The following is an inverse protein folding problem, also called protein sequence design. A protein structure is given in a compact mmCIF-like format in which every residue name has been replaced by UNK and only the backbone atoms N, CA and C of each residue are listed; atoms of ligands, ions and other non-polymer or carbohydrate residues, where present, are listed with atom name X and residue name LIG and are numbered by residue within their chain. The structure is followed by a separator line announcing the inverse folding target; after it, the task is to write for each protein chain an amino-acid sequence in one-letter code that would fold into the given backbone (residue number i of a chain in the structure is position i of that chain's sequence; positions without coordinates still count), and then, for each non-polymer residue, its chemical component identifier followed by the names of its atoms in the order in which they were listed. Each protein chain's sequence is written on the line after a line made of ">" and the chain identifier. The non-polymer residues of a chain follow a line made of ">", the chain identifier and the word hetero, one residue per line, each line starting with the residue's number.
data_IF_102109382877
#
_entry.id   IF_102109382877
#
_cell.length_a   1.000
_cell.length_b   1.000
_cell.length_c   1.000
_cell.angle_alpha   90.00
_cell.angle_beta   90.00
_cell.angle_gamma   90.00
#
_symmetry.space_group_name_H-M   'P 1'
#
loop_
_entity.id
_entity.type
_entity.pdbx_description
1 polymer ?
#
# COMPACT_ATOMS: atom_id res chain seq x y z
N UNK A 1 15.43 17.39 14.25
CA UNK A 1 15.41 17.16 12.41
C UNK A 1 14.03 16.28 12.40
N UNK A 2 12.70 17.17 11.34
CA UNK A 2 11.94 16.12 10.61
C UNK A 2 12.18 14.94 10.41
N UNK A 3 12.11 13.81 11.28
CA UNK A 3 11.84 12.70 10.50
C UNK A 3 10.84 12.14 9.36
N UNK A 4 11.20 12.18 8.16
CA UNK A 4 10.80 11.96 7.04
C UNK A 4 10.08 10.05 7.20
N UNK A 5 8.55 10.20 7.25
CA UNK A 5 8.06 8.74 7.68
C UNK A 5 7.76 7.88 5.69
N UNK A 6 8.05 6.95 5.32
CA UNK A 6 7.44 6.59 3.77
C UNK A 6 6.72 5.37 4.13
N UNK A 7 5.79 6.16 3.53
CA UNK A 7 4.57 4.68 3.03
C UNK A 7 4.75 4.00 1.91
N UNK A 8 4.70 2.97 2.30
CA UNK A 8 4.57 1.70 1.08
C UNK A 8 4.07 1.19 0.13
N UNK A 9 4.23 0.97 -0.75
CA UNK A 9 2.50 0.98 -1.90
C UNK A 9 2.56 -0.65 -1.99
N UNK A 10 1.95 -1.65 -2.05
CA UNK A 10 1.64 -2.60 -2.63
C UNK A 10 2.74 -3.54 -3.65
N UNK A 11 2.82 -2.76 -4.73
CA UNK A 11 3.73 -2.79 -5.75
C UNK A 11 5.40 -2.93 -5.60
N UNK A 12 5.61 -2.16 -4.29
CA UNK A 12 6.97 -2.46 -3.50
C UNK A 12 6.92 -4.02 -3.27
N UNK A 13 6.18 -4.67 -2.39
CA UNK A 13 6.62 -5.69 -2.24
C UNK A 13 6.27 -6.71 -3.09
N UNK A 14 4.96 -6.53 -3.85
CA UNK A 14 4.82 -7.48 -4.94
C UNK A 14 6.07 -7.69 -6.08
N UNK A 15 6.73 -6.70 -6.86
CA UNK A 15 7.64 -6.61 -7.75
C UNK A 15 8.64 -7.15 -6.86
N UNK A 16 9.27 -6.61 -5.90
CA UNK A 16 10.07 -7.21 -4.89
C UNK A 16 10.17 -8.84 -4.64
N UNK A 17 9.17 -8.69 -4.20
CA UNK A 17 9.35 -11.08 -4.42
C UNK A 17 9.32 -11.60 -5.40
N UNK A 18 8.05 -11.03 -6.39
CA UNK A 18 8.17 -11.68 -7.61
C UNK A 18 9.27 -11.27 -8.99
N UNK A 19 9.81 -10.38 -8.55
CA UNK A 19 11.18 -9.90 -9.68
C UNK A 19 12.35 -10.13 -9.58
N UNK A 20 13.24 -9.06 -8.46
CA UNK A 20 14.95 -8.68 -8.13
C UNK A 20 15.04 -9.26 -7.33
N UNK A 21 13.80 -9.29 -5.54
CA UNK A 21 14.77 -9.39 -4.27
C UNK A 21 14.01 -10.64 -3.92
N UNK A 22 13.40 -11.55 -4.20
CA UNK A 22 12.99 -13.51 -4.06
C UNK A 22 13.66 -13.26 -2.76
N UNK A 23 12.97 -13.77 -1.28
CA UNK A 23 12.83 -13.95 -0.41
C UNK A 23 14.08 -14.82 0.09
N UNK A 24 13.99 -16.05 -1.21
CA UNK A 24 15.85 -16.76 -0.74
C UNK A 24 17.19 -15.99 -2.07
N UNK A 25 16.89 -15.50 -2.61
CA UNK A 25 17.86 -14.19 -3.30
C UNK A 25 18.10 -13.16 -2.50
N UNK A 26 17.34 -12.81 -1.98
CA UNK A 26 18.16 -11.25 -1.39
C UNK A 26 17.26 -11.00 0.31
N UNK A 27 17.40 -11.75 0.97
CA UNK A 27 16.61 -12.02 2.42
C UNK A 27 17.18 -10.75 3.56
N UNK A 28 18.09 -9.58 2.89
CA UNK A 28 18.37 -8.71 3.56
C UNK A 28 17.48 -7.33 3.43
N UNK A 29 17.51 -7.47 1.94
CA UNK A 29 15.90 -6.48 1.87
C UNK A 29 14.64 -6.46 2.75
N UNK A 30 14.44 -7.72 3.08
CA UNK A 30 12.97 -8.11 4.06
C UNK A 30 13.42 -7.55 5.13
N UNK A 31 14.83 -8.05 5.69
CA UNK A 31 15.20 -7.75 7.71
C UNK A 31 15.04 -5.93 7.25
N UNK A 32 15.99 -5.40 6.29
CA UNK A 32 15.65 -4.10 6.13
C UNK A 32 14.55 -3.45 6.57
N UNK A 33 13.67 -3.41 5.39
CA UNK A 33 12.25 -3.32 5.82
C UNK A 33 11.27 -3.41 7.43
N UNK A 34 11.67 -4.86 7.92
CA UNK A 34 11.49 -4.76 8.95
C UNK A 34 12.17 -4.24 10.02
N UNK A 35 13.02 -3.93 10.13
CA UNK A 35 14.25 -2.91 11.03
C UNK A 35 13.56 -1.39 11.10
N UNK A 36 13.58 -1.31 9.82
CA UNK A 36 13.21 0.44 8.95
C UNK A 36 12.00 0.75 9.75
N UNK A 37 10.92 -0.75 9.90
CA UNK A 37 9.49 -0.23 10.37
C UNK A 37 9.52 -0.42 11.67
N UNK A 38 10.49 -0.80 12.38
CA UNK A 38 10.73 -0.66 13.90
C UNK A 38 11.23 0.81 14.14
N UNK A 39 12.05 0.88 13.71
CA UNK A 39 12.35 2.41 13.96
C UNK A 39 11.74 3.32 13.31
N UNK A 40 10.20 3.35 12.97
CA UNK A 40 9.12 4.47 12.82
C UNK A 40 9.51 5.16 11.53
N UNK A 41 10.72 4.64 10.21
CA UNK A 41 10.92 5.20 8.76
C UNK A 41 9.78 4.67 7.93
N UNK A 42 9.39 3.74 8.20
CA UNK A 42 8.65 3.42 6.99
C UNK A 42 7.35 2.48 7.65
N UNK A 43 6.29 2.38 6.91
CA UNK A 43 4.76 2.21 6.64
C UNK A 43 4.04 1.55 6.08
N UNK A 44 3.14 1.36 6.09
CA UNK A 44 2.13 0.96 5.04
C UNK A 44 0.76 0.78 5.40
N UNK A 45 -0.54 1.03 4.35
CA UNK A 45 -1.53 1.30 5.12
C UNK A 45 -2.27 -0.20 4.91
N UNK A 46 -3.59 -0.31 5.79
CA UNK A 46 -4.68 -1.42 5.93
C UNK A 46 -4.61 -1.44 4.62
N UNK A 47 -4.83 -0.91 3.79
CA UNK A 47 -5.44 -1.14 2.34
C UNK A 47 -4.16 -2.16 1.55
N UNK A 48 -3.00 -2.01 1.92
CA UNK A 48 -1.91 -2.85 1.15
C UNK A 48 -1.92 -4.25 1.88
N UNK A 49 -2.08 -3.62 3.02
CA UNK A 49 -2.23 -5.36 3.91
C UNK A 49 -3.15 -6.17 3.48
N UNK A 50 -4.41 -5.84 3.53
CA UNK A 50 -5.66 -6.82 2.49
C UNK A 50 -5.20 -6.92 1.14
N UNK A 51 -4.48 -6.37 0.37
CA UNK A 51 -4.16 -6.84 -1.14
C UNK A 51 -3.09 -7.70 -1.00
N UNK A 52 -2.07 -7.60 -0.23
CA UNK A 52 -1.03 -8.80 0.41
C UNK A 52 -2.03 -9.99 0.46
N UNK A 53 -2.74 -10.12 1.45
CA UNK A 53 -3.31 -11.29 1.95
C UNK A 53 -4.10 -11.72 0.91
N UNK A 54 -4.43 -11.22 -0.39
CA UNK A 54 -5.09 -11.96 -1.22
C UNK A 54 -4.36 -13.08 -2.31
N UNK A 55 -3.21 -12.38 -2.18
CA UNK A 55 -1.74 -13.52 -2.40
C UNK A 55 -1.80 -15.21 -2.57
N UNK A 56 -1.88 -14.89 -0.79
CA UNK A 56 -2.04 -15.98 0.21
C UNK A 56 -0.75 -17.01 -0.39
N UNK A 57 0.41 -16.25 -0.29
CA UNK A 57 1.78 -16.96 -0.75
C UNK A 57 2.89 -16.67 0.38
N UNK A 58 4.05 -17.03 0.11
CA UNK A 58 5.10 -16.13 0.93
C UNK A 58 5.34 -15.06 1.27
N UNK A 59 4.97 -14.03 0.46
CA UNK A 59 4.62 -12.70 0.33
C UNK A 59 4.01 -12.36 2.02
N UNK A 60 3.07 -13.20 1.72
CA UNK A 60 1.59 -12.51 2.45
C UNK A 60 2.12 -13.55 3.93
N UNK A 61 3.01 -14.79 4.07
CA UNK A 61 3.16 -15.36 5.42
C UNK A 61 4.34 -14.13 6.06
N UNK A 62 5.01 -14.27 5.28
CA UNK A 62 6.28 -12.76 6.04
C UNK A 62 5.39 -11.64 6.45
N UNK A 63 4.37 -11.14 5.36
CA UNK A 63 3.92 -9.70 6.10
C UNK A 63 3.16 -9.71 7.74
N UNK A 64 2.47 -11.00 7.44
CA UNK A 64 1.48 -11.57 8.59
C UNK A 64 2.71 -11.54 9.61
N UNK A 65 3.96 -12.21 9.53
CA UNK A 65 4.88 -12.39 10.33
C UNK A 65 5.71 -11.53 10.94
N UNK A 66 5.73 -11.23 9.65
CA UNK A 66 7.16 -9.79 10.38
C UNK A 66 6.77 -8.81 10.33
N UNK A 67 6.16 -7.61 9.62
CA UNK A 67 5.69 -6.86 9.05
C UNK A 67 4.28 -6.27 9.57
N UNK A 68 3.13 -7.43 9.91
CA UNK A 68 2.07 -6.62 10.81
C UNK A 68 1.88 -5.47 11.61
N UNK A 69 3.00 -5.13 12.14
CA UNK A 69 2.96 -4.03 12.65
C UNK A 69 3.10 -2.55 12.38
N UNK A 70 3.25 -2.55 11.23
CA UNK A 70 3.75 -1.42 10.93
C UNK A 70 3.06 -0.82 9.67
N UNK A 71 1.44 -1.82 8.98
CA UNK A 71 0.64 -1.28 8.80
C UNK A 71 -0.73 -0.34 9.65
N UNK A 72 -0.45 0.78 9.39
CA UNK A 72 -1.94 1.78 9.96
C UNK A 72 -2.93 1.53 9.62
N UNK A 73 -4.04 2.12 10.04
CA UNK A 73 -5.37 2.12 9.59
C UNK A 73 -5.38 3.39 8.90
N UNK A 74 -6.54 3.24 7.77
CA UNK A 74 -6.92 4.65 7.11
C UNK A 74 -7.98 5.08 7.40
N UNK A 75 -8.91 4.84 8.83
CA UNK A 75 -10.18 4.69 9.13
C UNK A 75 -10.07 5.84 9.74
N UNK A 76 -9.41 6.91 9.62
CA UNK A 76 -9.21 8.11 10.68
C UNK A 76 -9.89 8.93 9.62
N UNK A 77 -10.40 9.96 10.34
CA UNK A 77 -11.64 10.85 9.80
C UNK A 77 -10.83 11.85 8.68
N UNK A 78 -9.61 12.28 9.05
CA UNK A 78 -9.26 13.50 8.19
C UNK A 78 -8.26 12.18 7.09
N UNK A 79 -8.46 11.14 6.82
CA UNK A 79 -7.58 10.74 5.70
C UNK A 79 -8.88 10.35 4.70
N UNK A 80 -9.88 9.88 5.23
CA UNK A 80 -11.36 9.98 5.03
C UNK A 80 -11.85 11.34 4.17
N UNK A 81 -11.20 12.60 4.32
CA UNK A 81 -11.79 13.67 4.05
C UNK A 81 -10.99 13.96 2.87
N UNK A 82 -9.25 14.01 2.78
CA UNK A 82 -8.78 14.18 2.02
C UNK A 82 -9.05 13.18 1.01
N UNK A 83 -9.51 12.26 1.02
CA UNK A 83 -9.51 11.22 -0.41
C UNK A 83 -10.87 11.06 -0.89
N UNK A 84 -11.77 12.28 -0.26
CA UNK A 84 -13.22 12.99 -0.58
C UNK A 84 -12.76 13.54 -1.79
N UNK A 85 -11.59 14.97 -1.19
CA UNK A 85 -11.09 15.90 -1.96
C UNK A 85 -10.68 15.21 -3.21
N UNK A 86 -9.52 14.24 -2.76
CA UNK A 86 -9.16 13.78 -4.07
C UNK A 86 -9.88 13.27 -5.33
N UNK A 87 -11.06 12.61 -4.59
CA UNK A 87 -12.20 11.76 -5.49
C UNK A 87 -12.91 13.15 -6.45
N UNK A 88 -13.32 13.96 -5.19
CA UNK A 88 -13.85 15.31 -5.90
C UNK A 88 -13.23 16.01 -7.21
N UNK A 89 -11.61 16.01 -7.05
CA UNK A 89 -10.84 16.78 -8.23
C UNK A 89 -10.81 16.10 -9.21
N UNK A 90 -10.71 14.61 -8.66
CA UNK A 90 -10.51 13.27 -10.28
C UNK A 90 -12.35 13.52 -11.30
N UNK A 91 -13.05 13.79 -10.32
CA UNK A 91 -14.48 13.75 -10.80
C UNK A 91 -14.32 15.14 -12.24
N UNK A 92 -14.16 16.34 -11.71
CA UNK A 92 -14.08 17.54 -11.92
C UNK A 92 -13.06 17.49 -13.46
N UNK A 93 -11.56 17.03 -13.52
CA UNK A 93 -10.99 17.08 -14.24
C UNK A 93 -11.04 16.89 -15.66
N UNK A 94 -11.29 17.60 -16.58
CA UNK A 94 -12.12 17.44 -18.24
C UNK A 94 -11.20 16.43 -18.85
N UNK A 95 -10.03 16.45 -18.83
CA UNK A 95 -9.31 15.72 -19.33
C UNK A 95 -9.67 14.01 -19.13
N UNK A 96 -10.06 13.46 -18.30
CA UNK A 96 -10.73 11.85 -17.82
C UNK A 96 -11.63 11.78 -18.66
N UNK A 97 -11.43 10.50 -19.51
CA UNK A 97 -12.76 9.41 -19.92
C UNK A 97 -13.82 9.79 -18.87
N UNK A 98 -15.32 9.38 -19.54
CA UNK A 98 -16.20 9.13 -18.63
C UNK A 98 -16.11 7.76 -17.47
N UNK A 99 -15.40 6.61 -18.26
CA UNK A 99 -15.09 5.50 -18.13
C UNK A 99 -13.94 5.48 -17.05
N UNK A 100 -13.09 6.23 -17.09
CA UNK A 100 -11.78 6.51 -16.56
C UNK A 100 -11.87 7.22 -14.86
N UNK A 101 -13.31 8.28 -14.54
CA UNK A 101 -13.58 8.82 -14.29
C UNK A 101 -14.27 8.13 -12.97
N UNK A 102 -15.32 6.78 -13.95
CA UNK A 102 -15.82 5.46 -13.13
C UNK A 102 -15.22 4.79 -12.55
N UNK A 103 -14.15 4.48 -13.31
CA UNK A 103 -13.13 3.13 -12.00
C UNK A 103 -12.41 3.88 -11.18
N UNK A 104 -12.01 5.21 -11.43
CA UNK A 104 -11.45 6.01 -10.23
C UNK A 104 -11.93 5.77 -9.05
N UNK A 105 -13.46 6.03 -9.90
CA UNK A 105 -15.05 6.23 -8.06
C UNK A 105 -15.23 5.22 -7.99
N UNK A 106 -15.29 3.52 -8.82
CA UNK A 106 -15.02 2.10 -8.38
C UNK A 106 -13.78 1.81 -8.04
N UNK A 107 -12.88 1.60 -7.84
CA UNK A 107 -11.55 1.77 -6.87
C UNK A 107 -11.40 1.99 -5.98
N UNK A 108 -11.84 3.21 -5.72
CA UNK A 108 -11.99 4.28 -4.80
C UNK A 108 -13.61 3.49 -3.14
N UNK A 109 -14.33 3.25 -3.99
CA UNK A 109 -15.48 2.49 -2.89
C UNK A 109 -15.20 1.13 -2.80
N UNK A 110 -14.77 0.41 -3.69
CA UNK A 110 -14.29 -1.01 -3.58
C UNK A 110 -13.58 -1.63 -4.36
N UNK A 111 -12.38 -2.30 -4.33
CA UNK A 111 -12.04 -3.30 -5.25
C UNK A 111 -12.54 -3.33 -6.58
N UNK A 112 -11.35 -2.96 -7.18
CA UNK A 112 -10.27 -3.68 -8.45
C UNK A 112 -9.20 -2.79 -8.81
N UNK A 113 -8.11 -3.34 -8.56
CA UNK A 113 -6.91 -3.64 -9.02
C UNK A 113 -6.07 -5.01 -9.04
N UNK A 114 -6.68 -5.89 -9.61
CA UNK A 114 -6.40 -6.89 -10.36
C UNK A 114 -7.36 -7.33 -11.28
#
# INVERSE_FOLDING_TARGET
>A
MRHRVYVLDANVFIQAAHQYYAFDLVPSFWEGLVWHAGEGRVLSIDHVEKELKKGKDELWDWARDHFSHAFVSTDEKDVIGVYGDVMEWARKELRFTPAARSSFADAAVGERLV
#
